data_IF_404573600140
#
_entry.id   IF_404573600140
#
_cell.length_a   1.000
_cell.length_b   1.000
_cell.length_c   1.000
_cell.angle_alpha   90.00
_cell.angle_beta   90.00
_cell.angle_gamma   90.00
#
_symmetry.space_group_name_H-M   'P 1'
#
loop_
_entity.id
_entity.type
_entity.pdbx_description
1 polymer ?
#
# COMPACT_ATOMS: atom_id res chain seq x y z
N UNK A 1 29.21 25.82 12.11
CA UNK A 1 29.24 24.47 12.30
C UNK A 1 28.06 24.32 11.82
N UNK A 2 28.50 24.40 10.44
CA UNK A 2 26.69 24.43 9.02
C UNK A 2 26.46 22.94 9.00
N UNK A 3 25.19 22.88 9.90
CA UNK A 3 24.22 21.56 9.85
C UNK A 3 24.45 20.61 8.61
N UNK A 4 25.56 19.77 8.28
CA UNK A 4 25.39 18.73 7.89
C UNK A 4 24.28 17.90 7.24
N UNK A 5 23.12 18.08 7.95
CA UNK A 5 21.79 17.71 7.61
C UNK A 5 21.12 18.55 6.66
N UNK A 6 21.40 19.82 6.49
CA UNK A 6 20.79 20.94 5.92
C UNK A 6 21.20 20.76 4.09
N UNK A 7 22.41 20.87 4.59
CA UNK A 7 23.41 20.80 2.74
C UNK A 7 23.12 19.24 2.21
N UNK A 8 23.23 18.17 2.81
CA UNK A 8 22.48 16.90 2.06
C UNK A 8 21.34 16.95 2.32
N UNK A 9 20.01 17.44 2.37
CA UNK A 9 18.70 17.58 2.01
C UNK A 9 18.71 19.00 0.68
N UNK A 10 19.64 19.90 0.89
CA UNK A 10 19.62 20.79 -0.46
C UNK A 10 20.15 19.80 -1.82
N UNK A 11 21.09 19.50 -1.30
CA UNK A 11 21.87 18.54 -2.56
C UNK A 11 21.02 17.59 -3.22
N UNK A 12 20.19 16.75 -2.89
CA UNK A 12 19.18 15.88 -3.28
C UNK A 12 18.37 16.38 -3.73
N UNK A 13 17.29 17.89 -3.04
CA UNK A 13 16.31 18.31 -3.69
C UNK A 13 16.77 18.86 -4.83
N UNK A 14 17.52 19.45 -4.83
CA UNK A 14 18.16 20.54 -6.01
C UNK A 14 18.90 19.36 -7.08
N UNK A 15 19.47 18.01 -6.65
CA UNK A 15 19.42 17.29 -7.88
C UNK A 15 18.43 16.84 -8.31
N UNK A 16 16.84 16.15 -7.52
CA UNK A 16 16.00 16.13 -7.91
C UNK A 16 15.26 16.63 -9.13
N UNK A 17 15.41 18.26 -8.61
CA UNK A 17 14.96 18.83 -9.40
C UNK A 17 15.65 20.01 -10.41
N UNK A 18 17.04 19.23 -10.78
CA UNK A 18 17.55 19.86 -12.20
C UNK A 18 17.30 18.44 -13.22
N UNK A 19 17.01 17.30 -12.81
CA UNK A 19 16.79 15.78 -13.66
C UNK A 19 15.23 16.18 -13.77
N UNK A 20 15.92 16.38 -15.56
CA UNK A 20 14.20 16.02 -15.92
C UNK A 20 14.32 15.16 -16.68
N UNK A 21 14.78 13.71 -16.62
CA UNK A 21 14.48 12.35 -17.26
C UNK A 21 14.10 11.77 -15.94
N UNK A 22 14.33 11.96 -14.70
CA UNK A 22 14.72 11.15 -13.32
C UNK A 22 13.01 11.20 -13.11
N UNK A 23 12.73 12.88 -13.18
CA UNK A 23 11.15 13.11 -13.03
C UNK A 23 10.43 12.51 -13.57
N UNK A 24 10.62 11.93 -15.28
CA UNK A 24 9.54 11.55 -15.87
C UNK A 24 9.85 9.84 -15.63
N UNK A 25 11.27 9.19 -15.12
CA UNK A 25 11.07 7.34 -14.59
C UNK A 25 10.58 7.80 -13.37
N UNK A 26 10.85 8.61 -12.52
CA UNK A 26 9.65 8.83 -11.24
C UNK A 26 8.20 8.81 -11.59
N UNK A 27 8.19 9.20 -12.57
CA UNK A 27 6.46 8.91 -12.76
C UNK A 27 5.76 7.50 -13.25
N UNK A 28 6.24 7.13 -14.27
CA UNK A 28 6.47 6.08 -14.38
C UNK A 28 6.57 4.76 -13.22
N UNK A 29 7.34 4.41 -12.55
CA UNK A 29 7.31 4.14 -11.44
C UNK A 29 6.27 4.15 -10.32
N UNK A 30 5.76 5.23 -10.58
CA UNK A 30 4.63 5.57 -9.58
C UNK A 30 3.38 5.39 -9.70
N UNK A 31 3.05 5.54 -11.04
CA UNK A 31 2.29 4.82 -12.26
C UNK A 31 2.31 2.77 -12.17
N UNK A 32 3.20 2.57 -11.92
CA UNK A 32 3.33 1.46 -12.00
C UNK A 32 3.10 0.41 -10.51
N UNK A 33 3.50 1.32 -9.69
CA UNK A 33 3.32 0.63 -8.39
C UNK A 33 1.78 1.23 -7.97
N UNK A 34 1.51 1.92 -9.00
CA UNK A 34 -0.06 2.25 -8.54
C UNK A 34 -1.02 1.60 -9.29
N UNK A 35 -0.78 1.12 -10.54
CA UNK A 35 -1.18 -0.48 -11.00
C UNK A 35 -1.19 -1.51 -10.51
N UNK A 36 0.30 -2.19 -10.09
CA UNK A 36 0.39 -3.01 -9.62
C UNK A 36 -0.12 -3.21 -8.03
N UNK A 37 -0.51 -2.17 -7.44
CA UNK A 37 -1.63 -2.05 -6.27
C UNK A 37 -2.42 -2.17 -6.54
N UNK A 38 -3.43 -1.39 -7.51
CA UNK A 38 -4.75 -1.65 -8.00
C UNK A 38 -4.96 -2.89 -8.25
N UNK A 39 -4.12 -3.61 -9.38
CA UNK A 39 -4.52 -5.29 -9.68
C UNK A 39 -4.23 -6.04 -8.39
N UNK A 40 -3.42 -5.83 -7.63
CA UNK A 40 -3.24 -7.07 -6.55
C UNK A 40 -4.28 -6.32 -5.53
N UNK A 41 -5.33 -5.29 -5.32
CA UNK A 41 -6.04 -5.14 -4.61
C UNK A 41 -7.65 -5.72 -5.03
N UNK A 42 -7.51 -5.51 -5.95
CA UNK A 42 -8.98 -6.14 -6.98
C UNK A 42 -8.84 -8.02 -6.73
N UNK A 43 -7.67 -8.46 -7.13
CA UNK A 43 -7.44 -9.80 -7.65
C UNK A 43 -7.26 -10.23 -6.10
N UNK A 44 -6.31 -10.27 -5.52
CA UNK A 44 -6.57 -10.50 -4.08
C UNK A 44 -7.08 -10.22 -2.58
N UNK A 45 -7.70 -8.97 -3.19
CA UNK A 45 -8.63 -8.62 -2.21
C UNK A 45 -9.49 -8.13 -2.80
N UNK A 46 -10.86 -9.44 -2.93
CA UNK A 46 -12.38 -8.50 -3.54
C UNK A 46 -13.04 -8.63 -2.24
N UNK A 47 -14.03 -7.81 -2.23
CA UNK A 47 -14.99 -7.65 -1.41
C UNK A 47 -15.58 -8.91 -0.76
N UNK A 48 -15.12 -9.51 -0.52
CA UNK A 48 -15.76 -11.23 0.16
C UNK A 48 -16.83 -10.92 1.60
N UNK A 49 -16.82 -9.88 2.48
CA UNK A 49 -17.09 -9.58 3.46
C UNK A 49 -18.69 -9.17 2.96
N UNK A 50 -18.47 -8.39 1.89
CA UNK A 50 -19.87 -7.49 1.76
C UNK A 50 -20.68 -8.64 0.77
N UNK A 51 -20.09 -9.51 -0.60
CA UNK A 51 -20.61 -10.51 -1.55
C UNK A 51 -21.42 -11.29 -0.68
N UNK A 52 -20.83 -12.06 0.36
CA UNK A 52 -21.35 -13.07 0.99
C UNK A 52 -22.81 -13.11 2.03
N UNK A 53 -22.55 -11.59 2.53
CA UNK A 53 -23.46 -11.62 3.66
C UNK A 53 -24.21 -10.04 3.79
N UNK A 54 -25.63 -10.66 3.87
CA UNK A 54 -26.64 -9.49 3.89
C UNK A 54 -26.72 -8.55 5.49
N UNK A 55 -26.11 -8.92 6.36
CA UNK A 55 -26.54 -7.91 7.24
C UNK A 55 -24.62 -7.63 7.85
N UNK A 56 -24.64 -7.27 8.34
CA UNK A 56 -23.48 -6.62 9.09
C UNK A 56 -23.00 -7.24 10.42
N UNK A 57 -24.50 -7.87 11.20
CA UNK A 57 -23.81 -9.13 12.22
C UNK A 57 -23.24 -10.34 11.93
N UNK A 58 -24.04 -10.51 10.64
CA UNK A 58 -23.30 -11.75 9.94
C UNK A 58 -22.04 -11.96 9.27
N UNK A 59 -21.43 -10.80 9.10
CA UNK A 59 -20.44 -10.42 8.75
C UNK A 59 -18.68 -10.30 10.32
N UNK A 60 -19.45 -9.73 10.73
CA UNK A 60 -19.24 -9.79 12.43
C UNK A 60 -18.56 -10.96 13.22
N UNK A 61 -19.99 -11.70 12.90
CA UNK A 61 -19.51 -13.27 13.66
C UNK A 61 -19.06 -14.56 13.09
N UNK A 62 -18.77 -14.44 11.19
CA UNK A 62 -17.77 -15.22 10.89
C UNK A 62 -16.58 -14.69 10.99
N UNK A 63 -15.82 -13.18 11.23
CA UNK A 63 -14.79 -12.76 11.95
C UNK A 63 -14.44 -13.42 12.65
N UNK A 64 -15.15 -13.16 13.31
CA UNK A 64 -14.84 -13.52 15.31
C UNK A 64 -14.43 -14.89 15.53
N UNK A 65 -15.75 -15.93 14.56
CA UNK A 65 -15.24 -17.06 14.51
C UNK A 65 -13.79 -17.66 13.91
N UNK A 66 -13.30 -16.90 13.13
CA UNK A 66 -12.13 -17.42 12.29
C UNK A 66 -10.82 -16.82 13.42
N UNK A 67 -10.93 -15.75 14.15
CA UNK A 67 -10.07 -15.24 14.83
C UNK A 67 -10.09 -15.81 16.36
N UNK A 68 -11.27 -16.69 16.62
CA UNK A 68 -11.04 -17.48 17.99
C UNK A 68 -11.15 -18.72 17.46
N UNK A 69 -10.79 -19.23 16.34
CA UNK A 69 -10.46 -20.28 16.14
C UNK A 69 -9.49 -20.89 16.45
N UNK A 70 -9.55 -21.56 17.60
CA UNK A 70 -7.73 -22.38 17.95
C UNK A 70 -7.21 -22.52 17.13
N UNK A 71 -5.93 -22.84 16.41
CA UNK A 71 -4.92 -23.48 15.53
C UNK A 71 -5.40 -24.55 15.78
N UNK A 72 -5.64 -25.08 14.68
CA UNK A 72 -5.96 -26.49 14.14
C UNK A 72 -4.39 -27.13 14.11
N UNK A 73 -4.01 -27.75 15.52
CA UNK A 73 -3.17 -28.63 15.76
C UNK A 73 -2.91 -29.96 15.07
N UNK A 74 -2.43 -29.65 14.08
CA UNK A 74 -2.02 -30.78 12.95
C UNK A 74 -0.75 -30.65 12.54
#
# INVERSE_FOLDING_TARGET
MTALPKKMYLFYRDGFRSMVIGRSLWKIIAIKLFIMFAVLKLFFFPNYLTTNFNTEHDRAEHVLDNLTRPPSAR
#
